data_IF_947744777259
#
_entry.id   IF_947744777259
#
_cell.length_a   1.000
_cell.length_b   1.000
_cell.length_c   1.000
_cell.angle_alpha   90.00
_cell.angle_beta   90.00
_cell.angle_gamma   90.00
#
_symmetry.space_group_name_H-M   'P 1'
#
loop_
_entity.id
_entity.type
_entity.pdbx_description
1 polymer ?
#
# COMPACT_ATOMS: atom_id res chain seq x y z
N UNK A 1 -13.90 -22.01 -5.81
CA UNK A 1 -14.19 -20.65 -5.95
C UNK A 1 -15.18 -20.91 -4.30
N UNK A 2 -14.11 -20.15 -3.16
CA UNK A 2 -15.18 -19.58 -1.82
C UNK A 2 -15.33 -18.81 -1.92
N UNK A 3 -17.13 -18.33 -1.55
CA UNK A 3 -17.02 -16.82 -1.14
C UNK A 3 -17.01 -16.31 0.32
N UNK A 4 -16.13 -15.35 0.21
CA UNK A 4 -16.21 -14.65 1.39
C UNK A 4 -16.84 -13.52 1.91
N UNK A 5 -18.06 -13.56 2.61
CA UNK A 5 -18.62 -12.92 2.99
C UNK A 5 -18.11 -12.08 4.20
N UNK A 6 -18.17 -10.70 3.97
CA UNK A 6 -17.64 -9.78 5.56
C UNK A 6 -19.00 -9.08 5.77
N UNK A 7 -18.84 -9.27 7.28
CA UNK A 7 -20.15 -8.33 8.33
C UNK A 7 -18.98 -6.59 8.43
N UNK A 8 -20.12 -5.31 8.64
CA UNK A 8 -19.48 -4.07 8.72
C UNK A 8 -18.47 -4.35 9.53
N UNK A 9 -17.20 -4.31 9.66
CA UNK A 9 -15.86 -3.78 10.81
C UNK A 9 -15.12 -4.93 10.66
N UNK A 10 -15.75 -5.99 9.51
CA UNK A 10 -14.58 -7.22 9.49
C UNK A 10 -13.73 -7.06 8.24
N UNK A 11 -12.22 -7.67 7.80
CA UNK A 11 -12.09 -7.62 6.71
C UNK A 11 -10.75 -8.90 6.70
N UNK A 12 -10.82 -9.19 5.03
CA UNK A 12 -10.32 -10.67 4.98
C UNK A 12 -8.75 -10.21 4.48
N UNK A 13 -7.56 -11.07 4.81
CA UNK A 13 -6.37 -10.74 4.68
C UNK A 13 -6.19 -11.90 3.44
N UNK A 14 -5.36 -11.66 2.31
CA UNK A 14 -5.30 -12.65 1.37
C UNK A 14 -3.81 -12.11 0.47
N UNK A 15 -3.07 -13.20 0.28
CA UNK A 15 -1.70 -12.57 -0.70
C UNK A 15 -1.97 -12.10 -1.79
N UNK A 16 -0.86 -11.25 -2.58
CA UNK A 16 -1.63 -10.59 -3.95
C UNK A 16 -1.52 -11.31 -5.06
N UNK A 17 -0.84 -12.68 -4.87
CA UNK A 17 -0.63 -13.82 -5.96
C UNK A 17 -2.22 -14.76 -5.60
N UNK A 18 -2.88 -14.63 -4.96
CA UNK A 18 -4.35 -15.28 -4.71
C UNK A 18 -4.92 -14.86 -5.68
N UNK A 19 -5.28 -15.38 -6.72
CA UNK A 19 -6.76 -14.85 -7.96
C UNK A 19 -8.31 -14.88 -6.88
N UNK A 20 -8.50 -13.67 -6.81
CA UNK A 20 -9.65 -13.40 -6.43
C UNK A 20 -10.32 -11.78 -7.45
N UNK A 21 -11.59 -11.67 -7.07
CA UNK A 21 -12.55 -10.97 -7.38
C UNK A 21 -14.09 -11.05 -7.00
N UNK A 22 -14.32 -9.97 -7.79
CA UNK A 22 -15.98 -9.90 -7.41
C UNK A 22 -16.63 -9.87 -8.17
N UNK A 23 -18.04 -10.89 -8.52
CA UNK A 23 -19.39 -10.96 -8.77
C UNK A 23 -20.10 -9.30 -9.28
N UNK A 24 -20.93 -9.19 -10.16
CA UNK A 24 -21.86 -7.91 -10.22
C UNK A 24 -22.19 -7.64 -9.19
N UNK A 25 -22.47 -6.28 -8.55
CA UNK A 25 -23.28 -5.91 -7.38
C UNK A 25 -24.80 -5.86 -8.34
N UNK A 26 -25.33 -6.64 -7.08
CA UNK A 26 -26.96 -6.80 -7.81
C UNK A 26 -28.25 -6.03 -7.21
N UNK A 27 -27.13 -5.69 -5.90
CA UNK A 27 -28.25 -4.68 -5.10
C UNK A 27 -28.46 -2.89 -5.41
N UNK A 28 -29.24 -2.43 -4.94
CA UNK A 28 -29.53 -0.99 -4.94
C UNK A 28 -29.21 0.16 -4.71
N UNK A 29 -27.84 -0.83 -3.85
CA UNK A 29 -26.67 0.45 -3.35
C UNK A 29 -25.10 0.08 -3.58
N UNK A 30 -24.59 0.92 -3.38
CA UNK A 30 -23.17 0.93 -3.85
C UNK A 30 -22.12 0.08 -2.60
N UNK A 31 -21.25 -0.63 -3.66
CA UNK A 31 -20.17 -1.70 -2.65
C UNK A 31 -19.12 -1.29 -2.95
N UNK A 32 -18.38 -0.77 -1.50
CA UNK A 32 -17.28 -0.13 -1.23
C UNK A 32 -16.25 -0.70 -0.66
N UNK A 33 -15.30 -0.71 -1.38
CA UNK A 33 -14.14 -1.67 -0.99
C UNK A 33 -13.23 -0.61 -0.44
N UNK A 34 -12.37 -0.80 0.70
CA UNK A 34 -11.18 0.11 1.01
C UNK A 34 -10.26 -1.39 0.96
N UNK A 35 -9.25 -0.67 0.21
CA UNK A 35 -7.89 -1.60 0.45
C UNK A 35 -6.76 -0.96 0.71
N UNK A 36 -5.82 -1.91 1.52
CA UNK A 36 -4.70 -1.47 2.27
C UNK A 36 -3.57 -1.93 1.49
N UNK A 37 -2.91 -1.59 0.67
CA UNK A 37 -1.67 -2.53 -0.12
C UNK A 37 -0.43 -2.39 0.55
N UNK A 38 -0.11 -1.40 1.32
CA UNK A 38 1.25 -0.92 1.94
C UNK A 38 1.57 -1.05 3.01
N UNK A 39 0.66 -1.99 3.83
CA UNK A 39 1.25 -2.60 4.78
C UNK A 39 2.17 -3.64 5.18
N UNK A 40 3.22 -3.19 6.44
CA UNK A 40 4.39 -4.88 6.30
C UNK A 40 4.36 -4.62 7.82
N UNK A 41 5.25 -5.73 8.27
CA UNK A 41 5.45 -5.94 9.70
C UNK A 41 7.03 -5.49 9.65
N UNK A 42 7.72 -4.46 10.72
CA UNK A 42 8.66 -4.11 11.12
C UNK A 42 10.29 -4.44 10.29
N UNK A 43 9.46 -6.35 10.57
CA UNK A 43 11.08 -7.47 10.11
C UNK A 43 11.20 -7.35 8.78
N UNK A 44 9.96 -7.25 8.11
CA UNK A 44 10.39 -7.11 6.45
C UNK A 44 11.23 -6.05 5.69
N UNK A 45 12.36 -6.22 4.77
CA UNK A 45 13.53 -6.01 4.47
C UNK A 45 13.29 -5.99 2.98
N UNK A 46 12.86 -4.17 2.57
CA UNK A 46 12.82 -3.90 1.60
C UNK A 46 14.61 -4.57 0.34
N UNK A 47 14.52 -5.32 -0.85
CA UNK A 47 15.98 -5.81 -1.56
C UNK A 47 15.46 -5.43 -2.66
N UNK A 48 14.52 -4.77 -3.21
CA UNK A 48 14.89 -4.14 -4.97
C UNK A 48 15.45 -2.66 -4.73
N UNK A 49 14.78 -2.02 -3.51
CA UNK A 49 15.24 -0.55 -3.71
C UNK A 49 14.75 0.24 -2.16
N UNK A 50 15.00 1.58 -2.31
CA UNK A 50 15.01 2.36 -1.22
C UNK A 50 13.51 2.18 -0.93
N UNK A 51 12.70 2.04 0.22
CA UNK A 51 11.23 3.14 0.40
C UNK A 51 11.69 3.47 1.49
N UNK A 52 10.65 4.28 1.84
CA UNK A 52 9.63 5.15 3.35
C UNK A 52 8.70 4.04 4.18
N UNK A 53 8.77 4.47 5.34
CA UNK A 53 7.39 4.28 5.63
C UNK A 53 6.88 5.05 6.75
N UNK A 54 5.57 5.06 7.00
CA UNK A 54 5.07 5.85 8.74
C UNK A 54 4.76 4.69 9.62
N UNK A 55 5.62 4.78 10.75
CA UNK A 55 5.39 3.52 11.82
C UNK A 55 3.61 3.93 12.29
N UNK A 56 2.50 2.83 12.04
CA UNK A 56 1.20 2.57 11.79
C UNK A 56 1.26 2.62 13.62
N UNK A 57 1.71 1.31 14.05
CA UNK A 57 1.53 1.02 15.30
C UNK A 57 2.66 0.22 16.35
N UNK A 58 3.53 0.29 17.15
CA UNK A 58 3.58 -0.24 17.87
C UNK A 58 5.58 0.62 17.61
N UNK A 59 7.05 -0.25 17.74
CA UNK A 59 8.02 0.60 17.57
C UNK A 59 8.69 -0.41 16.54
N UNK A 60 9.37 0.09 15.71
CA UNK A 60 10.80 -0.27 14.74
C UNK A 60 11.86 -0.48 15.92
N UNK A 61 11.92 -2.15 15.62
CA UNK A 61 13.19 -2.45 16.47
C UNK A 61 14.34 -2.91 15.31
N UNK A 62 14.32 -3.18 14.02
CA UNK A 62 14.83 -3.79 12.96
C UNK A 62 15.45 -2.41 12.34
N UNK A 63 15.03 -1.33 12.27
CA UNK A 63 15.58 -0.42 11.28
C UNK A 63 15.64 -0.55 9.54
N UNK A 64 14.77 -1.25 9.36
CA UNK A 64 15.03 -1.60 7.75
C UNK A 64 14.53 -0.71 6.83
N UNK A 65 13.64 0.15 7.22
CA UNK A 65 13.35 1.24 6.25
C UNK A 65 13.63 3.02 7.26
N UNK A 66 13.07 3.89 6.09
CA UNK A 66 13.33 5.13 6.35
C UNK A 66 12.17 5.83 6.87
N UNK A 67 11.98 6.22 8.44
CA UNK A 67 10.83 6.11 8.75
C UNK A 67 10.48 7.77 8.62
N UNK A 68 9.47 8.47 7.62
CA UNK A 68 9.08 9.53 7.77
C UNK A 68 7.89 10.12 9.04
N UNK A 69 8.06 11.13 9.23
CA UNK A 69 6.34 11.39 9.81
C UNK A 69 5.43 12.05 8.63
N UNK A 70 4.24 11.70 9.51
CA UNK A 70 3.21 12.85 8.34
C UNK A 70 3.35 14.62 8.58
N UNK A 71 3.14 14.93 7.14
CA UNK A 71 3.29 16.66 7.31
C UNK A 71 1.97 16.81 7.67
N UNK A 72 1.72 17.78 8.72
CA UNK A 72 0.58 18.39 9.31
C UNK A 72 -0.32 19.40 8.69
N UNK A 73 0.48 19.62 7.03
CA UNK A 73 -0.72 20.67 6.12
C UNK A 73 -0.89 20.06 4.93
N UNK A 74 -2.35 19.03 4.77
CA UNK A 74 -2.29 18.60 3.63
C UNK A 74 -2.57 19.45 2.23
N UNK A 75 -1.66 18.83 1.36
CA UNK A 75 -1.65 19.67 0.08
C UNK A 75 -0.67 20.77 0.05
N UNK A 76 0.43 20.96 1.12
CA UNK A 76 1.63 21.72 1.05
C UNK A 76 2.51 21.41 0.38
N UNK A 77 3.53 22.59 -0.35
CA UNK A 77 4.62 21.78 -0.89
C UNK A 77 5.28 21.46 -0.75
N UNK A 78 5.42 20.79 0.78
CA UNK A 78 6.51 19.46 1.30
C UNK A 78 6.09 18.23 1.56
N UNK A 79 4.42 18.53 1.37
CA UNK A 79 4.00 16.90 1.20
C UNK A 79 4.00 16.41 -0.11
N UNK A 80 3.72 17.53 -0.89
CA UNK A 80 3.84 17.24 -2.59
C UNK A 80 5.36 16.77 -3.13
N UNK A 81 6.34 17.22 -2.30
CA UNK A 81 7.09 16.99 -2.70
C UNK A 81 7.87 15.64 -2.09
N UNK A 82 7.20 14.91 -0.72
CA UNK A 82 7.64 13.83 -0.16
C UNK A 82 6.48 13.26 -0.98
N UNK A 83 5.60 13.24 -0.99
CA UNK A 83 4.50 12.27 -2.18
C UNK A 83 5.37 12.22 -3.92
N UNK A 84 6.17 12.85 -3.90
CA UNK A 84 7.13 12.36 -5.24
C UNK A 84 7.77 11.30 -5.04
N UNK A 85 8.93 11.82 -3.84
CA UNK A 85 10.05 11.24 -3.59
C UNK A 85 9.57 9.97 -3.18
N UNK A 86 8.10 9.48 -2.92
CA UNK A 86 7.87 8.58 -1.99
C UNK A 86 7.27 7.18 -3.62
N UNK A 87 6.69 8.25 -4.49
CA UNK A 87 6.54 7.75 -5.97
C UNK A 87 7.38 7.38 -6.97
N UNK A 88 8.37 7.87 -6.54
CA UNK A 88 9.71 7.56 -7.53
C UNK A 88 9.90 6.56 -6.79
N UNK A 89 11.14 6.01 -5.91
CA UNK A 89 11.00 5.23 -5.05
C UNK A 89 10.45 3.82 -5.30
N UNK A 90 8.81 3.70 -5.69
CA UNK A 90 8.17 2.72 -5.50
C UNK A 90 8.41 2.39 -6.74
N UNK A 91 8.33 3.23 -7.73
CA UNK A 91 8.81 3.10 -9.35
C UNK A 91 10.03 2.31 -9.58
N UNK A 92 10.70 2.64 -8.90
CA UNK A 92 11.86 2.35 -9.26
C UNK A 92 12.06 0.36 -8.68
N UNK A 93 11.19 -0.07 -8.06
CA UNK A 93 11.24 -1.18 -7.31
C UNK A 93 10.13 -2.03 -8.14
N UNK A 94 9.05 -1.38 -8.58
CA UNK A 94 7.87 -1.64 -9.66
C UNK A 94 8.26 -2.42 -10.83
N UNK A 95 9.28 -1.37 -11.06
CA UNK A 95 9.80 -1.86 -12.78
C UNK A 95 10.80 -1.91 -12.58
N UNK A 96 11.74 -2.68 -11.81
CA UNK A 96 12.91 -3.28 -11.92
C UNK A 96 12.96 -4.03 -12.79
N UNK A 97 14.47 -4.08 -13.85
CA UNK A 97 14.10 -5.21 -14.80
C UNK A 97 12.78 -5.08 -15.71
N UNK A 98 12.20 -4.24 -15.94
CA UNK A 98 10.92 -3.81 -16.85
C UNK A 98 11.48 -3.43 -18.03
N UNK A 99 11.07 -3.50 -19.22
CA UNK A 99 11.53 -2.82 -20.63
C UNK A 99 10.61 -1.83 -20.78
N UNK A 100 9.66 -1.51 -20.06
CA UNK A 100 9.08 -0.66 -20.24
C UNK A 100 8.04 0.10 -18.53
N UNK A 101 8.27 1.77 -18.23
CA UNK A 101 7.36 1.64 -17.01
C UNK A 101 6.14 2.22 -17.49
N UNK A 102 5.38 1.80 -16.92
CA UNK A 102 3.88 2.62 -16.80
C UNK A 102 3.92 3.89 -16.22
N UNK A 103 3.13 4.76 -16.86
CA UNK A 103 2.43 5.92 -15.89
C UNK A 103 1.61 5.56 -15.07
N UNK A 104 1.46 6.24 -13.73
CA UNK A 104 0.61 6.08 -12.88
C UNK A 104 0.36 7.94 -12.87
#
# INVERSE_FOLDING_TARGET
>A
VKSIELKAGQMSLHHPRVVHGSGINKSNDRRIGFVIQSYIGTNVKQTLGKNSVQVARGVDKYHHHEIINRTNALMSEESILLRKKENDYLQEIFYKGAKQKGSY
#
